data_IF_370535186140
#
_entry.id   IF_370535186140
#
_cell.length_a   1.000
_cell.length_b   1.000
_cell.length_c   1.000
_cell.angle_alpha   90.00
_cell.angle_beta   90.00
_cell.angle_gamma   90.00
#
_symmetry.space_group_name_H-M   'P 1'
#
loop_
_entity.id
_entity.type
_entity.pdbx_description
1 polymer ?
#
# COMPACT_ATOMS: atom_id res chain seq x y z
N UNK A 1 0.29 -35.47 -7.12
CA UNK A 1 0.22 -35.34 -6.18
C UNK A 1 1.52 -33.79 -6.20
N UNK A 2 0.95 -33.02 -5.27
CA UNK A 2 2.16 -31.65 -5.26
C UNK A 2 2.03 -31.96 -3.70
N UNK A 3 3.17 -31.27 -3.30
CA UNK A 3 3.18 -30.77 -1.65
C UNK A 3 2.99 -29.84 -1.21
N UNK A 4 2.72 -28.51 -1.92
CA UNK A 4 1.19 -28.00 -1.73
C UNK A 4 -0.01 -27.30 -2.18
N UNK A 5 -1.23 -27.96 -1.58
CA UNK A 5 -1.98 -27.96 -2.83
C UNK A 5 -2.42 -26.00 -3.26
N UNK A 6 -2.40 -25.56 -1.52
CA UNK A 6 -3.18 -24.00 -1.85
C UNK A 6 -1.82 -22.99 -2.93
N UNK A 7 -0.29 -23.15 -3.00
CA UNK A 7 0.10 -22.93 -3.79
C UNK A 7 0.09 -23.70 -5.55
N UNK A 8 -0.19 -24.76 -5.50
CA UNK A 8 -0.58 -25.38 -6.69
C UNK A 8 -1.93 -24.76 -7.26
N UNK A 9 -3.05 -24.49 -6.47
CA UNK A 9 -3.95 -23.76 -6.98
C UNK A 9 -3.77 -22.45 -7.37
N UNK A 10 -2.93 -21.90 -6.78
CA UNK A 10 -2.46 -20.70 -7.02
C UNK A 10 -1.99 -20.14 -8.06
N UNK A 11 -0.67 -21.07 -8.70
CA UNK A 11 -0.35 -21.22 -9.82
C UNK A 11 -0.97 -21.48 -11.14
N UNK A 12 -2.30 -22.81 -10.94
CA UNK A 12 -3.60 -22.72 -11.92
C UNK A 12 -4.15 -22.04 -11.99
N UNK A 13 -5.05 -21.52 -11.22
CA UNK A 13 -5.64 -19.65 -11.51
C UNK A 13 -4.81 -18.65 -12.03
N UNK A 14 -3.66 -18.58 -12.37
CA UNK A 14 -2.85 -17.88 -13.31
C UNK A 14 -3.23 -17.97 -14.67
N UNK A 15 -3.13 -19.77 -15.00
CA UNK A 15 -3.23 -19.98 -16.38
C UNK A 15 -4.84 -19.74 -17.15
N UNK A 16 -6.01 -19.01 -16.07
CA UNK A 16 -6.96 -18.70 -16.32
C UNK A 16 -7.21 -17.13 -16.52
N UNK A 17 -6.51 -16.50 -15.83
CA UNK A 17 -6.28 -15.44 -16.41
C UNK A 17 -6.62 -14.29 -17.42
N UNK A 18 -7.70 -13.82 -17.32
CA UNK A 18 -7.60 -13.28 -19.06
C UNK A 18 -7.21 -12.53 -19.40
N UNK A 19 -5.94 -11.85 -19.99
CA UNK A 19 -5.19 -11.37 -20.26
C UNK A 19 -5.41 -10.30 -21.42
N UNK A 20 -6.98 -10.39 -21.88
CA UNK A 20 -7.34 -9.02 -22.09
C UNK A 20 -7.19 -7.60 -21.28
N UNK A 21 -6.68 -6.62 -22.03
CA UNK A 21 -6.48 -5.04 -21.34
C UNK A 21 -7.70 -4.94 -21.61
N UNK A 22 -8.65 -4.74 -20.66
CA UNK A 22 -10.19 -3.78 -20.59
C UNK A 22 -10.09 -2.44 -21.55
N UNK A 23 -9.17 -1.70 -21.94
CA UNK A 23 -9.16 -0.41 -22.00
C UNK A 23 -7.98 -0.32 -23.01
N UNK A 24 -8.72 0.38 -24.56
CA UNK A 24 -7.79 0.75 -25.46
C UNK A 24 -6.89 2.20 -25.17
N UNK A 25 -5.76 2.47 -25.35
CA UNK A 25 -5.17 3.75 -25.64
C UNK A 25 -5.79 5.01 -25.75
N UNK A 26 -6.03 5.81 -25.40
CA UNK A 26 -7.33 7.13 -25.54
C UNK A 26 -6.43 8.61 -25.11
N UNK A 27 -7.46 9.29 -25.33
CA UNK A 27 -6.78 10.72 -24.77
C UNK A 27 -6.52 11.23 -23.18
N UNK A 28 -4.75 10.94 -23.08
CA UNK A 28 -4.53 11.24 -21.85
C UNK A 28 -3.62 12.47 -21.96
N UNK A 29 -2.97 12.84 -20.56
CA UNK A 29 -2.04 14.16 -20.26
C UNK A 29 -1.01 13.74 -19.70
N UNK A 30 0.22 14.27 -20.73
CA UNK A 30 1.38 13.30 -20.10
C UNK A 30 2.64 15.17 -20.36
N UNK A 31 3.06 15.27 -19.27
CA UNK A 31 3.98 16.38 -19.51
C UNK A 31 5.25 15.95 -19.93
N UNK A 32 5.83 17.20 -21.20
CA UNK A 32 6.56 16.62 -21.85
C UNK A 32 7.99 16.30 -21.51
N UNK A 33 8.67 16.84 -20.32
CA UNK A 33 9.40 16.15 -19.42
C UNK A 33 9.46 14.75 -18.97
N UNK A 34 8.55 13.98 -19.15
CA UNK A 34 8.19 12.64 -18.86
C UNK A 34 8.78 11.78 -19.88
N UNK A 35 9.23 10.56 -19.06
CA UNK A 35 9.95 9.28 -20.50
C UNK A 35 8.89 8.20 -19.92
N UNK A 36 8.56 7.87 -20.73
CA UNK A 36 7.24 6.44 -21.16
C UNK A 36 8.37 5.03 -21.90
N UNK A 37 8.21 4.32 -21.31
CA UNK A 37 9.08 3.05 -21.42
C UNK A 37 8.32 2.73 -22.77
N UNK A 38 8.73 1.45 -23.19
CA UNK A 38 8.09 0.54 -24.42
C UNK A 38 6.85 -0.38 -24.03
N UNK A 39 6.58 -0.60 -25.29
CA UNK A 39 4.95 -0.98 -24.84
C UNK A 39 3.99 -0.78 -23.42
N UNK A 40 4.18 0.61 -23.08
CA UNK A 40 3.56 0.97 -21.52
C UNK A 40 2.28 1.68 -22.64
N UNK A 41 1.17 1.01 -22.01
CA UNK A 41 -0.69 1.54 -22.17
C UNK A 41 -0.90 2.65 -21.32
N UNK A 42 -1.65 3.51 -22.06
CA UNK A 42 -2.08 4.89 -21.13
C UNK A 42 -3.59 4.58 -21.94
N UNK A 43 -4.64 4.43 -20.66
CA UNK A 43 -5.91 4.87 -21.24
C UNK A 43 -5.98 6.10 -21.16
N UNK A 44 -7.81 6.32 -21.22
CA UNK A 44 -8.31 7.34 -21.40
C UNK A 44 -8.20 8.14 -20.12
N UNK A 45 -8.32 9.82 -19.89
CA UNK A 45 -8.09 10.29 -18.90
C UNK A 45 -6.99 10.48 -17.68
N UNK A 46 -6.10 9.64 -18.40
CA UNK A 46 -5.14 9.79 -17.23
C UNK A 46 -4.10 10.94 -17.61
N UNK A 47 -3.60 11.05 -16.02
CA UNK A 47 -2.64 12.35 -16.26
C UNK A 47 -1.05 12.49 -15.90
N UNK A 48 -0.40 12.19 -16.52
CA UNK A 48 1.32 12.09 -15.85
C UNK A 48 2.03 13.52 -15.96
N UNK A 49 2.00 13.88 -14.73
CA UNK A 49 2.91 15.52 -14.44
C UNK A 49 4.10 15.49 -14.97
N UNK A 50 5.23 16.10 -14.09
CA UNK A 50 5.81 16.34 -14.68
C UNK A 50 7.58 15.48 -14.40
N UNK A 51 8.41 15.65 -14.98
CA UNK A 51 9.87 14.46 -14.46
C UNK A 51 9.17 13.67 -13.53
N UNK A 52 8.45 12.92 -14.57
CA UNK A 52 7.93 11.58 -14.20
C UNK A 52 8.83 10.07 -15.15
N UNK A 53 8.95 9.02 -14.76
CA UNK A 53 9.56 8.14 -15.36
C UNK A 53 8.88 6.74 -15.42
N UNK A 54 8.24 6.59 -16.75
CA UNK A 54 7.49 5.02 -16.50
C UNK A 54 8.63 4.34 -17.37
N UNK A 55 8.39 2.48 -16.81
CA UNK A 55 9.06 1.78 -17.61
C UNK A 55 8.49 1.26 -18.49
N UNK A 56 9.03 -0.09 -18.49
CA UNK A 56 8.51 -0.98 -19.95
C UNK A 56 7.44 -1.35 -19.46
N UNK A 57 6.41 -1.94 -20.58
CA UNK A 57 5.02 -2.52 -20.21
C UNK A 57 4.37 -1.93 -19.04
N UNK A 58 4.55 -0.73 -18.82
CA UNK A 58 3.47 -0.36 -17.76
C UNK A 58 1.60 -0.35 -18.24
N UNK A 59 1.06 -0.73 -17.35
CA UNK A 59 -0.26 -0.14 -17.74
C UNK A 59 -1.16 0.38 -17.02
N UNK A 60 -1.13 1.42 -17.23
CA UNK A 60 -2.06 3.02 -16.65
C UNK A 60 -3.70 2.87 -17.42
N UNK A 61 -4.36 2.88 -15.70
CA UNK A 61 -5.86 2.37 -16.14
C UNK A 61 -6.39 3.98 -16.15
N UNK A 62 -7.87 3.92 -16.54
CA UNK A 62 -8.31 5.07 -16.38
C UNK A 62 -8.77 6.35 -15.06
N UNK A 63 -8.72 7.89 -15.19
CA UNK A 63 -8.69 8.48 -14.68
C UNK A 63 -7.19 8.31 -13.38
N UNK A 64 -6.23 7.56 -13.51
CA UNK A 64 -5.24 7.86 -12.89
C UNK A 64 -4.72 8.64 -13.39
N UNK A 65 -4.30 9.71 -11.75
CA UNK A 65 -3.49 10.55 -12.06
C UNK A 65 -2.02 10.30 -11.41
N UNK A 66 -0.84 10.99 -11.85
CA UNK A 66 0.26 10.45 -11.86
C UNK A 66 1.13 12.45 -11.19
N UNK A 67 1.35 12.40 -10.19
CA UNK A 67 2.08 14.18 -9.88
C UNK A 67 2.78 14.03 -10.30
N UNK A 68 4.10 14.98 -9.82
CA UNK A 68 5.09 15.26 -10.51
C UNK A 68 6.45 14.19 -9.86
N UNK A 69 7.37 13.77 -10.40
CA UNK A 69 8.25 13.38 -9.92
C UNK A 69 8.27 12.20 -9.39
N UNK A 70 7.74 11.53 -10.20
CA UNK A 70 6.94 10.19 -9.79
C UNK A 70 7.63 9.21 -10.85
N UNK A 71 8.45 7.66 -10.19
CA UNK A 71 8.71 6.97 -10.50
C UNK A 71 7.93 5.25 -10.91
N UNK A 72 7.91 4.91 -11.97
CA UNK A 72 6.56 3.56 -11.84
C UNK A 72 7.92 2.72 -12.69
N UNK A 73 7.96 1.96 -11.86
CA UNK A 73 9.02 0.31 -12.77
C UNK A 73 8.05 -0.48 -13.89
N UNK A 74 9.10 -1.41 -14.46
CA UNK A 74 8.48 -2.19 -15.35
C UNK A 74 7.58 -2.87 -15.11
N UNK A 75 6.61 -3.30 -16.01
CA UNK A 75 5.27 -4.41 -15.78
C UNK A 75 4.32 -4.40 -14.60
N UNK A 76 4.74 -3.25 -14.38
CA UNK A 76 3.42 -2.52 -13.34
C UNK A 76 2.02 -1.93 -13.59
N UNK A 77 0.62 -2.46 -12.70
CA UNK A 77 -0.45 -2.20 -13.30
C UNK A 77 -0.95 -1.30 -12.17
N UNK A 78 -1.37 -0.18 -12.79
CA UNK A 78 -2.28 0.99 -12.24
C UNK A 78 -3.66 0.44 -12.45
N UNK A 79 -4.71 0.52 -11.81
CA UNK A 79 -6.42 0.60 -11.54
C UNK A 79 -6.94 1.69 -11.73
N UNK A 80 -7.50 1.65 -12.28
CA UNK A 80 -8.43 2.99 -12.70
C UNK A 80 -8.73 4.23 -11.39
N UNK A 81 -8.57 5.39 -11.36
CA UNK A 81 -8.79 6.37 -10.55
C UNK A 81 -8.05 6.02 -9.15
N UNK A 82 -7.03 5.18 -9.53
CA UNK A 82 -5.72 5.77 -8.32
C UNK A 82 -5.04 6.97 -8.38
N UNK A 83 -4.65 7.92 -7.35
CA UNK A 83 -3.61 8.80 -7.32
C UNK A 83 -2.47 8.82 -6.95
N UNK A 84 -1.46 8.93 -7.85
CA UNK A 84 -0.27 9.16 -7.13
C UNK A 84 0.30 10.55 -6.91
N UNK A 85 0.77 10.77 -5.78
CA UNK A 85 0.57 12.42 -5.52
C UNK A 85 1.66 13.15 -6.15
N UNK A 86 3.14 12.67 -5.49
CA UNK A 86 4.37 13.58 -5.93
C UNK A 86 5.26 12.63 -5.27
N UNK A 87 6.50 12.81 -5.85
CA UNK A 87 7.93 12.39 -5.33
C UNK A 87 7.63 10.66 -4.80
N UNK A 88 6.70 10.13 -5.50
CA UNK A 88 6.20 8.58 -5.39
C UNK A 88 7.50 7.77 -6.37
N UNK A 89 7.81 6.98 -5.35
CA UNK A 89 8.93 5.63 -6.80
C UNK A 89 8.03 4.48 -6.29
N UNK A 90 7.71 3.67 -7.14
CA UNK A 90 7.07 2.51 -7.13
C UNK A 90 7.92 1.29 -8.41
N UNK A 91 8.27 0.26 -7.48
CA UNK A 91 8.91 -0.87 -8.46
C UNK A 91 8.44 -1.43 -9.56
N UNK A 92 8.86 -2.18 -9.38
CA UNK A 92 8.73 -3.48 -11.13
C UNK A 92 7.21 -4.52 -10.46
N UNK A 93 6.35 -4.80 -11.40
CA UNK A 93 5.80 -5.69 -11.12
C UNK A 93 4.89 -5.96 -9.76
N UNK A 94 4.30 -4.77 -10.00
CA UNK A 94 3.56 -3.81 -8.84
C UNK A 94 1.99 -4.13 -9.10
N UNK A 95 1.15 -4.40 -8.51
CA UNK A 95 -0.40 -4.17 -8.86
C UNK A 95 -1.04 -3.59 -7.92
N UNK A 96 -1.36 -2.17 -8.02
CA UNK A 96 -2.11 -1.23 -7.55
C UNK A 96 -3.71 -1.11 -8.14
N UNK A 97 -4.45 -1.14 -7.30
CA UNK A 97 -5.76 -1.34 -7.54
C UNK A 97 -6.70 -0.33 -7.62
N UNK A 98 -8.06 -0.16 -7.74
CA UNK A 98 -8.43 0.51 -7.89
C UNK A 98 -8.75 1.56 -6.75
N UNK A 99 -8.80 3.25 -6.92
CA UNK A 99 -9.17 4.15 -5.52
C UNK A 99 -7.94 3.88 -4.80
N UNK A 100 -7.07 3.36 -4.85
CA UNK A 100 -5.60 4.13 -4.41
C UNK A 100 -5.43 4.93 -4.41
N UNK A 101 -4.77 5.59 -2.94
CA UNK A 101 -4.12 7.05 -3.26
C UNK A 101 -2.84 7.01 -2.75
N UNK A 102 -1.83 6.91 -3.08
CA UNK A 102 -0.19 7.05 -2.92
C UNK A 102 0.08 8.13 -2.46
N UNK A 103 0.96 8.44 -1.33
CA UNK A 103 1.85 9.87 -0.99
C UNK A 103 0.97 11.29 -0.74
N UNK A 104 -0.13 10.91 -0.16
CA UNK A 104 -0.71 12.12 0.65
C UNK A 104 -0.23 12.17 1.86
N UNK A 105 -0.37 13.64 2.19
CA UNK A 105 0.07 14.28 3.42
C UNK A 105 -0.68 13.21 5.11
N UNK A 106 0.80 12.31 5.33
CA UNK A 106 0.42 12.79 6.79
C UNK A 106 -0.18 13.32 7.55
N UNK A 107 -1.29 12.47 8.94
CA UNK A 107 -1.59 13.62 10.01
C UNK A 107 -0.46 14.66 10.49
N UNK A 108 -0.24 15.99 10.53
CA UNK A 108 1.04 15.92 11.24
C UNK A 108 0.47 17.92 11.32
N UNK A 109 -0.17 18.01 12.51
CA UNK A 109 -0.50 19.31 13.27
C UNK A 109 -0.06 19.47 14.73
N UNK A 110 1.07 21.08 14.69
CA UNK A 110 1.62 21.09 16.02
C UNK A 110 0.27 21.82 16.67
N UNK A 111 -0.12 21.42 18.02
CA UNK A 111 -1.09 22.62 19.19
C UNK A 111 -0.37 23.72 18.82
N UNK A 112 -1.28 25.02 18.53
CA UNK A 112 -1.30 26.26 18.60
C UNK A 112 -2.38 27.08 19.71
N UNK A 113 -1.82 28.18 20.17
CA UNK A 113 -2.93 28.71 21.01
C UNK A 113 -4.12 29.38 19.75
N UNK A 114 -4.32 28.88 18.92
CA UNK A 114 -5.55 29.16 18.13
C UNK A 114 -6.00 28.28 17.30
N UNK A 115 -5.73 26.83 17.94
CA UNK A 115 -5.98 25.66 16.98
C UNK A 115 -4.71 25.02 16.58
N UNK A 116 -4.60 24.85 15.30
CA UNK A 116 -3.52 23.55 14.96
C UNK A 116 -2.86 24.67 13.81
N UNK A 117 -1.40 24.23 13.93
CA UNK A 117 -0.37 24.65 12.97
C UNK A 117 0.06 23.18 11.68
N UNK A 118 -0.23 23.57 10.40
CA UNK A 118 0.03 22.57 10.04
C UNK A 118 1.81 22.14 9.77
N UNK A 119 2.06 20.69 10.38
CA UNK A 119 3.47 19.91 9.52
C UNK A 119 3.89 19.95 7.92
N UNK A 120 4.25 20.78 7.17
CA UNK A 120 4.23 20.33 6.40
C UNK A 120 5.23 18.63 5.55
N UNK A 121 4.53 17.95 4.68
CA UNK A 121 5.02 16.14 4.99
C UNK A 121 6.24 16.57 3.31
N UNK A 122 7.07 16.29 3.41
CA UNK A 122 8.30 16.92 2.84
C UNK A 122 9.02 15.55 2.33
N UNK A 123 9.23 14.43 2.67
CA UNK A 123 9.11 12.89 2.39
C UNK A 123 8.48 13.03 0.99
N UNK A 124 9.26 11.36 0.68
CA UNK A 124 8.33 10.71 -0.07
C UNK A 124 7.90 9.23 0.02
N UNK A 125 7.68 8.34 -0.70
CA UNK A 125 6.93 7.63 -0.20
C UNK A 125 7.53 6.01 -1.10
N UNK A 126 8.31 5.23 -0.61
CA UNK A 126 9.21 4.40 -1.96
C UNK A 126 8.16 2.86 -1.40
N UNK A 127 7.85 2.27 -2.93
CA UNK A 127 7.66 1.27 -2.80
C UNK A 127 8.15 0.08 -3.68
N UNK A 128 8.16 -0.98 -3.08
CA UNK A 128 9.56 -1.61 -3.75
C UNK A 128 8.77 -2.80 -4.73
N UNK A 129 9.68 -3.90 -5.09
CA UNK A 129 9.05 -4.38 -6.03
C UNK A 129 7.94 -5.64 -5.63
N UNK A 130 7.06 -5.81 -6.57
CA UNK A 130 6.55 -7.49 -6.89
C UNK A 130 5.19 -6.53 -5.42
N UNK A 131 5.06 -5.62 -5.34
CA UNK A 131 4.16 -5.16 -4.38
C UNK A 131 2.37 -5.16 -5.00
N UNK A 132 1.30 -5.59 -3.96
CA UNK A 132 0.66 -5.84 -4.26
C UNK A 132 -0.39 -4.72 -3.58
N UNK A 133 -1.20 -3.66 -3.84
CA UNK A 133 -1.84 -2.77 -2.82
C UNK A 133 -3.92 -2.93 -3.35
N UNK A 134 -4.17 -3.17 -2.39
CA UNK A 134 -5.78 -3.74 -3.11
C UNK A 134 -6.37 -2.62 -3.04
N UNK A 135 -7.85 -2.03 -3.48
CA UNK A 135 -8.90 -1.41 -3.62
C UNK A 135 -8.77 -0.43 -2.51
N UNK A 136 -9.08 1.16 -2.69
CA UNK A 136 -8.85 2.09 -1.18
C UNK A 136 -7.85 2.19 -0.77
N UNK A 137 -7.09 1.14 -0.62
CA UNK A 137 -5.53 1.64 0.17
C UNK A 137 -4.93 3.16 0.25
N UNK A 138 -4.83 3.63 1.55
CA UNK A 138 -4.07 4.96 1.50
C UNK A 138 -3.07 5.12 2.39
N UNK A 139 -1.67 5.59 1.77
CA UNK A 139 -0.54 5.46 1.91
C UNK A 139 0.20 6.59 1.79
N UNK A 140 0.72 7.36 3.09
CA UNK A 140 1.29 8.90 3.15
C UNK A 140 2.30 8.93 3.04
N UNK A 141 2.73 9.76 2.57
CA UNK A 141 4.79 10.13 2.16
C UNK A 141 5.37 10.56 3.75
N UNK A 142 6.05 10.45 3.92
CA UNK A 142 7.02 10.84 5.20
C UNK A 142 6.77 12.14 5.28
N UNK A 143 7.08 12.32 6.76
CA UNK A 143 7.34 14.10 6.94
C UNK A 143 8.53 14.70 6.70
N UNK A 144 9.78 14.10 6.64
CA UNK A 144 11.04 14.46 6.66
C UNK A 144 11.59 13.09 5.44
N UNK A 145 11.41 12.24 6.19
CA UNK A 145 12.34 10.90 5.63
C UNK A 145 11.13 10.53 4.81
N UNK A 146 11.58 9.18 3.79
CA UNK A 146 10.15 8.31 3.34
C UNK A 146 9.35 7.77 4.21
N UNK A 147 8.06 7.16 4.06
CA UNK A 147 7.48 6.08 4.21
C UNK A 147 7.90 4.84 3.05
N UNK A 148 8.38 3.66 3.72
CA UNK A 148 8.80 2.46 2.43
C UNK A 148 8.11 1.45 2.62
N UNK A 149 7.52 0.59 1.83
CA UNK A 149 6.91 -0.49 1.64
C UNK A 149 8.05 -1.55 0.66
N UNK A 150 8.55 -2.63 1.80
CA UNK A 150 9.37 -3.13 0.63
C UNK A 150 9.21 -3.98 0.05
N UNK A 151 9.96 -5.14 -1.10
CA UNK A 151 9.27 -6.38 -1.77
C UNK A 151 8.23 -7.09 -1.16
N UNK A 152 7.73 -7.43 -2.13
CA UNK A 152 6.67 -8.49 -2.31
C UNK A 152 5.76 -8.51 -1.03
N UNK A 153 5.16 -7.22 -0.38
CA UNK A 153 4.47 -6.71 0.17
C UNK A 153 2.70 -7.22 -0.48
N UNK A 154 1.90 -7.60 0.11
CA UNK A 154 0.43 -7.71 0.05
C UNK A 154 -0.35 -6.83 1.37
N UNK A 155 -1.34 -5.95 0.49
CA UNK A 155 -2.18 -4.90 1.04
C UNK A 155 -3.15 -5.78 0.66
N UNK A 156 -3.83 -5.71 1.41
CA UNK A 156 -6.03 -5.82 1.00
C UNK A 156 -6.52 -4.98 0.88
N UNK A 157 -7.86 -4.84 0.60
CA UNK A 157 -8.55 -3.55 0.59
C UNK A 157 -8.48 -2.51 1.85
N UNK A 158 -8.82 -1.21 1.96
CA UNK A 158 -8.93 -0.19 2.55
C UNK A 158 -7.84 -0.45 3.30
N UNK A 159 -6.40 -0.42 3.42
CA UNK A 159 -5.51 -0.95 4.88
C UNK A 159 -5.15 0.99 4.32
N UNK A 160 -4.61 1.26 5.75
CA UNK A 160 -3.87 2.60 5.82
C UNK A 160 -3.07 2.49 6.64
N UNK A 161 -1.45 2.99 5.66
CA UNK A 161 -0.17 3.07 6.28
C UNK A 161 -0.24 4.32 6.16
N UNK A 162 0.38 4.78 7.40
CA UNK A 162 0.90 6.22 7.60
C UNK A 162 2.32 7.19 7.45
N UNK A 163 2.25 8.57 7.50
CA UNK A 163 3.77 8.81 7.43
C UNK A 163 4.81 8.17 7.74
N UNK A 164 6.09 8.03 7.44
CA UNK A 164 7.13 7.12 8.36
C UNK A 164 6.91 5.95 9.06
N UNK A 165 6.41 5.33 8.07
CA UNK A 165 6.06 3.35 8.59
C UNK A 165 7.13 2.93 7.29
N UNK A 166 7.94 1.90 7.96
CA UNK A 166 8.44 1.43 6.59
C UNK A 166 8.29 -0.43 7.34
N UNK A 167 7.57 -0.69 6.15
CA UNK A 167 6.83 -2.13 6.16
C UNK A 167 7.58 -3.00 5.21
N UNK A 168 8.48 -4.19 6.15
CA UNK A 168 9.20 -5.07 5.78
C UNK A 168 8.52 -5.74 4.54
N UNK A 169 9.69 -6.72 3.99
CA UNK A 169 9.93 -7.41 3.24
C UNK A 169 8.42 -8.57 3.29
N UNK A 170 8.04 -9.34 2.33
CA UNK A 170 6.84 -10.36 2.30
C UNK A 170 5.93 -10.47 3.03
N UNK A 171 6.10 -9.02 3.88
CA UNK A 171 4.45 -8.81 4.53
C UNK A 171 2.95 -8.59 3.76
N UNK A 172 2.29 -9.53 4.84
CA UNK A 172 0.66 -9.41 4.06
C UNK A 172 -0.30 -8.96 5.91
N UNK A 173 -0.87 -7.80 5.02
CA UNK A 173 -1.86 -7.11 5.75
C UNK A 173 -3.20 -7.49 4.95
N UNK A 174 -4.14 -8.01 5.85
CA UNK A 174 -5.68 -8.29 5.98
C UNK A 174 -6.66 -6.88 6.02
N UNK A 175 -7.71 -6.55 5.15
CA UNK A 175 -9.03 -5.58 4.86
C UNK A 175 -8.61 -4.78 6.26
N UNK A 176 -8.96 -3.79 6.11
CA UNK A 176 -9.11 -2.31 7.11
C UNK A 176 -8.41 -2.28 8.02
N UNK A 177 -7.02 -2.71 7.92
CA UNK A 177 -5.96 -2.39 9.14
C UNK A 177 -5.19 -0.73 8.85
N UNK A 178 -4.89 -0.90 10.03
CA UNK A 178 -3.98 0.94 10.33
C UNK A 178 -3.21 0.50 11.17
N UNK A 179 -2.07 1.21 10.22
CA UNK A 179 -0.88 1.24 10.92
C UNK A 179 -0.21 2.59 11.13
N UNK A 180 -0.63 3.20 12.05
CA UNK A 180 0.13 4.61 12.72
C UNK A 180 1.52 4.80 12.45
N UNK A 181 1.92 6.22 12.32
CA UNK A 181 2.96 6.92 12.03
C UNK A 181 3.94 6.38 12.49
N UNK A 182 5.23 6.37 12.23
CA UNK A 182 6.26 5.93 12.36
C UNK A 182 6.62 4.82 12.99
N UNK A 183 5.81 3.90 12.51
CA UNK A 183 6.08 2.39 12.98
C UNK A 183 6.99 1.67 12.27
N UNK A 184 8.15 1.29 12.52
CA UNK A 184 8.65 0.09 11.85
C UNK A 184 8.37 -1.58 11.82
N UNK A 185 8.21 -2.54 10.69
CA UNK A 185 7.27 -3.61 10.78
C UNK A 185 8.65 -4.45 10.25
N UNK A 186 9.41 -5.41 10.55
CA UNK A 186 10.08 -5.88 10.01
C UNK A 186 9.65 -6.83 8.79
N UNK A 187 10.09 -8.21 8.26
CA UNK A 187 10.03 -8.85 7.02
C UNK A 187 8.99 -10.38 7.45
N UNK A 188 8.02 -10.72 7.04
CA UNK A 188 7.40 -11.64 7.18
C UNK A 188 6.28 -11.30 7.94
N UNK A 189 5.84 -10.43 8.04
CA UNK A 189 4.87 -10.03 9.05
C UNK A 189 3.35 -9.78 8.58
N UNK A 190 2.38 -10.88 9.29
CA UNK A 190 1.08 -10.91 8.86
C UNK A 190 -0.06 -9.87 10.14
N UNK A 191 -0.67 -9.86 9.04
CA UNK A 191 -1.74 -8.58 10.11
C UNK A 191 -3.82 -9.07 9.92
N UNK A 192 -3.93 -10.07 10.14
CA UNK A 192 -5.33 -10.09 9.98
C UNK A 192 -6.32 -8.86 10.52
N UNK A 193 -7.47 -8.53 9.62
CA UNK A 193 -8.38 -7.39 8.93
C UNK A 193 -8.76 -6.82 10.78
N UNK A 194 -8.88 -5.74 10.40
CA UNK A 194 -9.62 -4.78 11.53
C UNK A 194 -8.66 -4.78 12.39
N UNK A 195 -7.38 -4.58 12.43
CA UNK A 195 -6.57 -4.79 13.55
C UNK A 195 -5.57 -3.14 13.14
N UNK A 196 -4.83 -2.95 14.26
CA UNK A 196 -4.32 -1.90 14.55
C UNK A 196 -2.82 -1.78 15.13
N UNK A 197 -2.11 -0.62 14.94
CA UNK A 197 -0.55 -0.90 15.20
C UNK A 197 -0.41 0.71 15.65
N UNK A 198 -0.13 1.15 17.19
CA UNK A 198 -0.06 2.53 17.32
C UNK A 198 1.43 2.75 16.74
N UNK A 199 1.71 4.10 16.77
CA UNK A 199 2.68 5.03 16.23
C UNK A 199 4.01 4.41 16.81
N UNK A 200 5.30 5.00 16.29
CA UNK A 200 6.32 4.64 17.08
C UNK A 200 6.94 3.57 17.40
N UNK A 201 5.99 2.58 17.08
CA UNK A 201 6.62 1.22 17.52
C UNK A 201 7.50 0.25 16.74
N UNK A 202 8.23 -0.59 17.08
CA UNK A 202 8.92 -1.51 16.36
C UNK A 202 8.32 -3.08 16.77
N UNK A 203 8.54 -3.60 15.42
CA UNK A 203 7.99 -5.23 15.56
C UNK A 203 9.06 -5.92 14.59
N UNK A 204 9.63 -6.85 15.32
CA UNK A 204 10.43 -7.40 14.83
C UNK A 204 9.84 -8.37 13.84
N UNK A 205 10.94 -9.18 13.07
CA UNK A 205 10.76 -10.44 11.62
C UNK A 205 9.69 -11.58 12.30
N UNK A 206 8.70 -12.17 11.31
CA UNK A 206 8.25 -13.49 11.40
C UNK A 206 7.06 -13.15 12.90
N UNK A 207 6.59 -12.08 12.73
CA UNK A 207 5.23 -11.72 13.80
C UNK A 207 3.61 -11.75 13.23
N UNK A 208 2.95 -13.11 13.56
CA UNK A 208 1.92 -12.76 13.09
C UNK A 208 0.72 -12.12 14.37
N UNK A 209 -0.46 -11.07 13.83
CA UNK A 209 -1.52 -10.46 14.41
C UNK A 209 -2.28 -10.92 13.85
N UNK A 210 -3.03 -11.55 15.00
CA UNK A 210 -4.52 -12.05 14.72
C UNK A 210 -5.62 -10.67 14.30
N UNK A 211 -6.83 -11.09 13.81
CA UNK A 211 -7.92 -10.24 13.69
C UNK A 211 -8.61 -9.27 14.66
N UNK A 212 -8.89 -8.24 14.42
CA UNK A 212 -9.62 -7.03 15.51
C UNK A 212 -8.46 -6.97 17.04
N UNK A 213 -6.95 -7.12 16.40
CA UNK A 213 -5.98 -6.85 17.68
C UNK A 213 -5.17 -5.64 17.14
N UNK A 214 -5.27 -4.63 18.09
CA UNK A 214 -4.84 -3.62 18.79
C UNK A 214 -3.13 -3.70 19.35
N UNK A 215 -2.13 -3.33 18.49
CA UNK A 215 -1.09 -3.66 19.60
C UNK A 215 -0.77 -2.09 19.89
N UNK A 216 -0.45 -2.46 21.16
CA UNK A 216 -0.18 -0.90 21.47
C UNK A 216 1.72 -0.56 22.12
N UNK A 217 2.41 -2.00 22.03
CA UNK A 217 3.55 -2.04 22.23
C UNK A 217 4.66 -2.57 21.23
N UNK A 218 5.78 -1.96 21.30
CA UNK A 218 6.94 -2.90 20.22
C UNK A 218 6.81 -4.44 20.69
N UNK A 219 7.30 -5.37 19.50
CA UNK A 219 7.32 -6.61 19.85
C UNK A 219 8.93 -7.28 19.65
N UNK A 220 9.56 -7.45 20.50
CA UNK A 220 10.91 -8.18 20.10
C UNK A 220 10.97 -9.70 20.12
N UNK A 221 9.63 -10.38 19.47
CA UNK A 221 9.82 -11.54 19.86
C UNK A 221 9.16 -12.12 18.50
N UNK A 222 9.58 -13.33 17.37
CA UNK A 222 8.60 -14.03 16.71
C UNK A 222 7.55 -14.77 17.35
N UNK A 223 6.55 -14.66 16.37
CA UNK A 223 5.25 -15.36 17.85
C UNK A 223 3.86 -14.81 16.95
N UNK A 224 3.18 -15.37 17.45
CA UNK A 224 1.45 -15.00 17.05
C UNK A 224 0.96 -13.97 18.10
N UNK A 225 0.80 -12.71 18.20
CA UNK A 225 -0.53 -11.87 18.81
C UNK A 225 -1.61 -11.91 18.87
N UNK A 226 -2.65 -12.11 19.58
CA UNK A 226 -4.29 -11.92 19.66
C UNK A 226 -4.50 -11.16 20.69
N UNK A 227 -5.70 -10.33 20.72
CA UNK A 227 -5.59 -9.41 21.32
C UNK A 227 -7.24 -9.00 21.14
N UNK A 228 -7.81 -10.16 21.16
CA UNK A 228 -9.58 -10.21 20.97
C UNK A 228 -10.18 -10.52 21.91
N UNK A 229 -11.09 -10.12 22.51
CA UNK A 229 -12.62 -11.15 23.06
C UNK A 229 -13.24 -11.68 22.16
N UNK A 230 -13.79 -12.91 22.37
CA UNK A 230 -14.62 -13.70 21.16
C UNK A 230 -15.72 -13.30 21.67
N UNK A 231 -16.42 -13.42 20.73
CA UNK A 231 -18.22 -13.26 20.20
C UNK A 231 -18.72 -13.91 21.29
N UNK A 232 -19.72 -13.16 22.17
CA UNK A 232 -20.94 -13.94 23.28
C UNK A 232 -21.84 -13.32 22.90
N UNK A 233 -22.80 -14.55 23.45
CA UNK A 233 -24.47 -14.33 23.31
C UNK A 233 -24.26 -12.96 24.28
N UNK A 234 -25.77 -12.04 23.80
CA UNK A 234 -25.75 -10.57 24.31
C UNK A 234 -25.86 -10.91 26.15
N UNK A 235 -26.78 -12.29 26.52
CA UNK A 235 -27.00 -12.46 27.76
C UNK A 235 -25.42 -13.20 28.89
N UNK A 236 -24.35 -13.46 27.79
CA UNK A 236 -23.56 -13.77 28.48
C UNK A 236 -22.70 -12.50 28.80
N UNK A 237 -22.62 -11.90 27.71
CA UNK A 237 -21.85 -11.00 27.69
C UNK A 237 -22.28 -9.71 28.75
N UNK A 238 -23.83 -9.15 28.86
CA UNK A 238 -24.26 -8.67 29.75
C UNK A 238 -24.30 -9.23 31.47
N UNK A 239 -23.16 -9.87 31.67
CA UNK A 239 -23.24 -10.84 33.13
C UNK A 239 -21.59 -10.84 33.24
N UNK A 240 -20.69 -10.25 32.39
CA UNK A 240 -19.13 -9.83 32.54
C UNK A 240 -18.91 -8.92 32.99
#
# INVERSE_FOLDING_TARGET
YVDDPYFAFARLTQLFKDQTQPFSQGKSFMHDSSSIGEGTVISNNAYIGQDCVIGDNVFIGPNVFIGNKCSVGSETIIHANTSIIQDVNIGASCIIHSNVSLGTDGFGFAPAKSGYEKIEQLGGLIIGDNVEIGAGCTIDRGAINNTHIHDGVKLDNQVHIAHNVILGENSAIAASCAIAGSTIIGKNFQMGGLSGILGHLKICDDVFVGAHTLITKSINKPGQYIGIMPAQSHSDWAKS
#
